data_IF_125755059048
#
_entry.id   IF_125755059048
#
_cell.length_a   1.000
_cell.length_b   1.000
_cell.length_c   1.000
_cell.angle_alpha   90.00
_cell.angle_beta   90.00
_cell.angle_gamma   90.00
#
_symmetry.space_group_name_H-M   'P 1'
#
loop_
_entity.id
_entity.type
_entity.pdbx_description
1 polymer ?
#
# COMPACT_ATOMS: atom_id res chain seq x y z
N UNK A 1 29.42 18.02 -9.49
CA UNK A 1 27.99 17.54 -8.28
C UNK A 1 27.29 16.20 -9.19
N UNK A 2 27.44 15.13 -9.51
CA UNK A 2 26.61 14.49 -10.93
C UNK A 2 25.47 13.98 -10.81
N UNK A 3 24.74 14.11 -11.70
CA UNK A 3 23.48 12.99 -12.13
C UNK A 3 23.08 12.08 -11.72
N UNK A 4 23.13 12.03 -10.07
CA UNK A 4 21.86 10.66 -9.82
C UNK A 4 20.63 11.34 -9.10
N UNK A 5 20.18 12.77 -9.51
CA UNK A 5 18.99 13.15 -9.20
C UNK A 5 18.07 13.27 -10.68
N UNK A 6 18.73 13.05 -11.63
CA UNK A 6 18.16 13.42 -13.01
C UNK A 6 17.95 11.51 -13.05
N UNK A 7 18.43 11.09 -12.67
CA UNK A 7 18.00 9.13 -12.64
C UNK A 7 16.95 8.60 -12.32
N UNK A 8 16.70 8.85 -10.69
CA UNK A 8 15.71 8.64 -9.57
C UNK A 8 14.24 9.56 -10.02
N UNK A 9 14.74 10.95 -10.94
CA UNK A 9 13.53 11.98 -11.11
C UNK A 9 12.82 11.01 -12.14
N UNK A 10 13.75 10.61 -13.24
CA UNK A 10 13.15 10.04 -14.58
C UNK A 10 12.52 8.69 -14.28
N UNK A 11 12.77 7.82 -13.60
CA UNK A 11 12.33 6.64 -12.96
C UNK A 11 11.51 7.00 -12.46
N UNK A 12 10.80 8.12 -11.73
CA UNK A 12 9.81 8.31 -11.04
C UNK A 12 8.47 9.17 -12.22
N UNK A 13 9.00 9.66 -12.88
CA UNK A 13 8.10 10.47 -13.90
C UNK A 13 7.73 9.19 -14.77
N UNK A 14 8.18 7.95 -15.35
CA UNK A 14 8.00 7.04 -15.81
C UNK A 14 7.27 6.18 -14.94
N UNK A 15 7.26 5.86 -13.59
CA UNK A 15 6.48 5.28 -12.73
C UNK A 15 5.05 6.35 -12.86
N UNK A 16 4.96 7.06 -12.50
CA UNK A 16 3.46 8.62 -12.78
C UNK A 16 2.88 8.07 -14.16
N UNK A 17 3.55 8.26 -15.18
CA UNK A 17 3.42 7.50 -16.81
C UNK A 17 2.65 6.02 -16.56
N UNK A 18 3.33 4.86 -16.23
CA UNK A 18 2.51 3.86 -15.71
C UNK A 18 1.45 3.62 -15.22
N UNK A 19 1.30 4.64 -14.11
CA UNK A 19 -0.76 4.54 -13.67
C UNK A 19 -1.08 5.29 -14.59
N UNK A 20 -0.96 6.09 -15.28
CA UNK A 20 -1.87 7.11 -15.78
C UNK A 20 -2.59 5.83 -16.73
N UNK A 21 -1.39 5.44 -17.78
CA UNK A 21 -1.76 3.57 -18.40
C UNK A 21 -2.61 2.77 -17.67
N UNK A 22 -2.20 2.54 -16.66
CA UNK A 22 -3.10 1.46 -15.39
C UNK A 22 -4.23 1.53 -15.32
N UNK A 23 -4.34 3.38 -14.84
CA UNK A 23 -5.56 3.60 -14.66
C UNK A 23 -6.96 4.21 -15.36
N UNK A 24 -5.86 4.03 -17.04
CA UNK A 24 -7.11 4.52 -18.04
C UNK A 24 -7.56 3.54 -18.81
N UNK A 25 -6.24 2.49 -18.92
CA UNK A 25 -6.38 0.17 -19.47
C UNK A 25 -6.51 -0.84 -18.69
N UNK A 26 -6.27 -0.43 -16.87
CA UNK A 26 -6.22 -1.44 -16.96
C UNK A 26 -4.55 -1.92 -16.37
N UNK A 27 -4.12 -3.11 -15.22
CA UNK A 27 -2.88 -3.19 -15.08
C UNK A 27 -2.34 -4.08 -16.56
N UNK A 28 -3.21 -5.21 -16.81
CA UNK A 28 -2.98 -5.93 -18.12
C UNK A 28 -2.54 -5.47 -18.80
N UNK A 29 -3.33 -4.45 -19.29
CA UNK A 29 -2.77 -3.95 -20.83
C UNK A 29 -1.32 -2.84 -20.85
N UNK A 30 -1.07 -2.50 -19.51
CA UNK A 30 0.50 -2.07 -19.16
C UNK A 30 1.71 -2.54 -19.96
N UNK A 31 2.66 -2.09 -21.37
CA UNK A 31 3.50 -2.76 -21.71
C UNK A 31 4.64 -1.80 -21.65
N UNK A 32 5.87 -1.70 -21.90
CA UNK A 32 6.55 -0.56 -22.01
C UNK A 32 6.92 0.52 -23.14
N UNK A 33 5.25 -0.14 -24.32
CA UNK A 33 5.35 1.08 -25.43
C UNK A 33 4.16 1.90 -24.82
N UNK A 34 3.26 1.48 -24.53
CA UNK A 34 2.61 2.38 -23.94
C UNK A 34 2.69 3.27 -22.75
N UNK A 35 4.08 2.75 -22.09
CA UNK A 35 4.19 3.62 -20.80
C UNK A 35 5.69 4.91 -21.46
N UNK A 36 6.23 4.22 -22.47
CA UNK A 36 6.82 5.05 -23.10
C UNK A 36 6.18 6.21 -23.80
N UNK A 37 5.16 6.08 -24.48
CA UNK A 37 4.14 6.52 -25.54
C UNK A 37 3.50 7.85 -24.29
N UNK A 38 2.69 7.48 -22.66
CA UNK A 38 2.44 8.38 -22.07
C UNK A 38 3.65 9.00 -21.71
N UNK A 39 4.91 8.51 -21.57
CA UNK A 39 5.84 9.23 -20.07
C UNK A 39 6.42 10.52 -21.83
N UNK A 40 5.87 10.15 -23.45
CA UNK A 40 6.53 11.21 -24.00
C UNK A 40 8.10 11.23 -24.17
N UNK A 41 8.92 9.58 -24.22
CA UNK A 41 9.83 8.66 -24.21
C UNK A 41 9.88 8.39 -25.74
N UNK A 42 11.14 7.84 -26.32
CA UNK A 42 11.17 6.74 -27.18
C UNK A 42 11.35 5.24 -26.30
N UNK A 43 10.78 4.26 -26.99
CA UNK A 43 10.93 2.85 -26.04
C UNK A 43 12.63 2.65 -25.86
N UNK A 44 13.07 2.49 -26.51
CA UNK A 44 14.22 2.69 -26.70
C UNK A 44 15.07 3.71 -25.27
N UNK A 45 15.06 4.62 -24.89
CA UNK A 45 15.28 5.51 -24.41
C UNK A 45 14.81 4.76 -22.49
N UNK A 46 13.75 4.35 -22.82
CA UNK A 46 12.60 3.66 -21.05
C UNK A 46 13.22 2.52 -21.17
N UNK A 47 13.44 1.48 -22.20
CA UNK A 47 14.61 0.59 -22.16
C UNK A 47 16.13 0.73 -21.33
N UNK A 48 16.68 1.73 -21.20
CA UNK A 48 17.92 1.80 -20.62
C UNK A 48 17.21 2.18 -19.03
N UNK A 49 15.93 2.61 -18.34
CA UNK A 49 15.57 2.49 -17.25
C UNK A 49 14.87 1.22 -16.66
N UNK A 50 14.26 0.50 -17.55
CA UNK A 50 13.70 -0.47 -17.14
C UNK A 50 13.89 -1.54 -18.07
N UNK A 51 14.26 -2.71 -18.03
CA UNK A 51 14.84 -3.98 -18.72
C UNK A 51 13.73 -4.81 -19.17
N UNK A 52 12.69 -5.06 -18.34
CA UNK A 52 11.19 -5.29 -18.27
C UNK A 52 10.26 -4.95 -17.81
N UNK A 53 9.15 -5.51 -17.87
CA UNK A 53 7.64 -4.95 -17.67
C UNK A 53 7.53 -5.14 -16.41
N UNK A 54 8.55 -6.63 -15.84
CA UNK A 54 8.23 -6.89 -14.52
C UNK A 54 9.41 -6.11 -13.53
N UNK A 55 10.34 -5.39 -13.85
CA UNK A 55 11.34 -4.49 -13.66
C UNK A 55 10.37 -3.33 -13.59
N UNK A 56 9.82 -2.85 -14.31
CA UNK A 56 9.04 -1.20 -13.98
C UNK A 56 7.52 -1.64 -13.34
N UNK A 57 6.95 -2.47 -13.20
CA UNK A 57 6.24 -2.66 -12.36
C UNK A 57 6.40 -2.83 -10.81
N UNK A 58 7.30 -3.74 -10.18
CA UNK A 58 8.31 -3.80 -8.98
C UNK A 58 8.46 -2.07 -9.02
N UNK A 59 9.26 -1.23 -9.54
CA UNK A 59 9.48 -0.23 -9.37
C UNK A 59 8.12 0.67 -8.83
N UNK A 60 7.13 0.49 -9.32
CA UNK A 60 6.09 1.62 -9.85
C UNK A 60 5.40 1.54 -8.16
N UNK A 61 5.80 0.23 -7.82
CA UNK A 61 5.07 -0.50 -6.59
C UNK A 61 5.57 -0.18 -5.29
N UNK A 62 7.20 -0.49 -5.43
CA UNK A 62 8.21 0.58 -4.73
C UNK A 62 8.07 1.72 -4.16
N UNK A 63 7.71 2.47 -5.44
CA UNK A 63 7.66 3.89 -5.61
C UNK A 63 5.71 3.97 -4.85
N UNK A 64 4.86 3.57 -4.91
CA UNK A 64 3.65 4.12 -3.72
C UNK A 64 3.93 3.45 -2.85
N UNK A 65 4.60 2.43 -2.70
CA UNK A 65 4.74 1.79 -1.26
C UNK A 65 5.62 2.64 0.03
N UNK A 66 6.88 3.23 -0.91
CA UNK A 66 7.34 4.54 -0.11
C UNK A 66 6.49 5.66 -0.08
N UNK A 67 6.07 6.69 -1.33
CA UNK A 67 5.02 6.92 -0.48
C UNK A 67 4.04 7.03 0.34
N UNK A 68 3.36 5.66 0.79
CA UNK A 68 2.72 5.59 1.72
C UNK A 68 3.46 5.83 3.09
N UNK A 69 4.29 4.99 3.35
CA UNK A 69 5.50 4.83 4.70
C UNK A 69 5.48 6.32 4.42
N UNK A 70 6.05 7.42 4.22
CA UNK A 70 6.49 8.78 4.03
C UNK A 70 4.78 9.24 4.54
N UNK A 71 3.43 9.18 4.44
CA UNK A 71 2.62 9.71 4.69
C UNK A 71 2.53 8.94 6.16
N UNK A 72 2.41 7.67 6.36
CA UNK A 72 2.70 7.30 7.77
C UNK A 72 3.44 7.88 8.81
N UNK A 73 5.04 8.37 8.05
CA UNK A 73 5.56 8.67 8.56
C UNK A 73 5.20 10.05 9.11
N UNK A 74 4.89 10.99 8.83
CA UNK A 74 4.34 12.29 8.54
C UNK A 74 3.11 12.67 9.54
N UNK A 75 2.22 11.03 9.49
CA UNK A 75 0.95 11.82 10.05
C UNK A 75 1.61 10.96 11.83
N UNK A 76 2.99 10.27 12.07
CA UNK A 76 3.10 10.12 13.26
C UNK A 76 3.63 11.07 13.79
N UNK A 77 4.48 11.74 13.06
CA UNK A 77 5.28 13.01 13.76
C UNK A 77 4.42 13.97 14.03
N UNK A 78 3.27 14.28 13.57
CA UNK A 78 2.10 14.93 13.66
C UNK A 78 1.58 14.61 15.21
N UNK A 79 1.45 13.41 15.24
CA UNK A 79 0.88 12.64 16.58
C UNK A 79 1.39 13.42 17.59
N UNK A 80 3.33 13.05 17.34
CA UNK A 80 3.95 12.95 18.89
C UNK A 80 3.91 11.76 18.93
N UNK A 81 3.59 11.37 20.44
CA UNK A 81 3.64 9.76 20.71
C UNK A 81 1.70 9.78 21.22
N UNK A 82 1.20 9.11 20.01
CA UNK A 82 -0.23 8.82 20.02
C UNK A 82 -0.58 7.54 21.03
N UNK A 83 -1.62 7.75 21.21
CA UNK A 83 -1.71 6.25 22.11
C UNK A 83 -1.96 5.07 21.49
N UNK A 84 -1.94 3.88 21.70
CA UNK A 84 -1.60 2.75 21.00
C UNK A 84 -2.77 2.82 19.94
N UNK A 85 -3.75 3.02 20.55
CA UNK A 85 -5.03 2.98 19.16
C UNK A 85 -5.03 3.70 18.08
N UNK A 86 -4.20 4.88 18.78
CA UNK A 86 -4.63 6.18 17.28
C UNK A 86 -3.14 5.77 16.39
N UNK A 87 -1.91 5.47 17.12
CA UNK A 87 -1.16 4.84 15.94
C UNK A 87 -1.83 3.81 15.14
N UNK A 88 -2.33 2.56 15.51
CA UNK A 88 -2.57 1.50 14.96
C UNK A 88 -3.73 1.59 14.15
N UNK A 89 -4.36 2.43 14.54
CA UNK A 89 -5.84 3.31 13.77
C UNK A 89 -5.12 3.63 12.36
N UNK A 90 -3.97 4.83 12.76
CA UNK A 90 -3.23 6.00 11.19
C UNK A 90 -2.93 5.08 10.44
N UNK A 91 -2.00 3.43 10.94
CA UNK A 91 -1.66 2.55 9.54
C UNK A 91 -2.75 1.65 9.27
N UNK A 92 -3.35 1.68 9.73
CA UNK A 92 -4.58 0.84 8.97
C UNK A 92 -5.49 1.72 8.23
N UNK A 93 -5.61 2.80 8.31
CA UNK A 93 -6.32 4.07 7.52
C UNK A 93 -5.55 3.81 6.01
N UNK A 94 -4.33 3.67 5.83
CA UNK A 94 -3.62 4.18 4.92
C UNK A 94 -3.50 3.08 3.82
N UNK A 95 -4.07 1.78 4.39
CA UNK A 95 -4.46 0.57 3.60
C UNK A 95 -5.96 0.79 2.97
N UNK A 96 -6.48 2.00 3.38
CA UNK A 96 -7.92 1.49 2.72
C UNK A 96 -8.33 2.85 1.60
N UNK A 97 -9.29 2.41 0.73
CA UNK A 97 -9.23 3.13 -0.11
C UNK A 97 -10.24 4.78 0.33
N UNK A 98 -9.91 5.83 0.96
CA UNK A 98 -10.15 6.56 1.77
C UNK A 98 -10.15 7.85 1.48
N UNK A 99 -9.52 8.72 0.57
CA UNK A 99 -8.92 9.40 -0.39
C UNK A 99 -8.97 9.18 -1.85
N UNK A 100 -8.90 10.48 -2.73
CA UNK A 100 -9.14 9.89 -3.70
C UNK A 100 -7.85 9.78 -4.75
N UNK A 101 -6.88 10.43 -3.98
CA UNK A 101 -5.49 9.73 -3.93
C UNK A 101 -5.06 8.17 -3.72
N UNK A 102 -5.43 8.12 -2.51
CA UNK A 102 -5.55 6.34 -2.08
C UNK A 102 -6.77 5.35 -2.94
N UNK A 103 -7.86 6.03 -2.99
CA UNK A 103 -8.53 4.80 -4.67
C UNK A 103 -7.82 4.53 -5.54
N UNK A 104 -7.37 5.35 -6.37
CA UNK A 104 -6.46 4.86 -7.30
C UNK A 104 -4.80 3.68 -6.92
N UNK A 105 -4.51 4.50 -5.72
CA UNK A 105 -3.58 3.46 -5.52
C UNK A 105 -3.99 2.43 -4.90
N UNK A 106 -5.24 1.90 -4.33
CA UNK A 106 -5.61 0.91 -3.77
C UNK A 106 -6.24 0.29 -5.05
N UNK A 107 -6.61 0.52 -6.24
CA UNK A 107 -6.90 -0.51 -7.41
C UNK A 107 -5.48 -0.54 -8.00
N UNK A 108 -4.52 -0.15 -8.01
CA UNK A 108 -3.74 -0.43 -8.57
C UNK A 108 -3.06 -1.64 -7.77
N UNK A 109 -2.94 -1.81 -6.37
CA UNK A 109 -2.46 -2.98 -5.51
C UNK A 109 -3.53 -3.99 -5.67
N UNK A 110 -4.47 -3.46 -5.35
CA UNK A 110 -5.52 -4.71 -5.90
C UNK A 110 -5.17 -5.58 -7.59
N UNK A 111 -5.03 -4.79 -8.42
CA UNK A 111 -4.44 -5.29 -10.08
C UNK A 111 -3.02 -6.17 -9.66
N UNK A 112 -1.98 -5.15 -9.15
CA UNK A 112 -0.74 -5.77 -8.72
C UNK A 112 -0.74 -7.04 -7.92
N UNK A 113 -1.85 -7.60 -7.00
CA UNK A 113 -1.58 -8.71 -6.18
C UNK A 113 -2.57 -9.86 -6.61
N UNK A 114 -3.48 -9.77 -7.78
CA UNK A 114 -3.49 -10.45 -8.90
C UNK A 114 -2.81 -11.20 -9.93
N UNK A 115 -2.08 -10.15 -9.97
CA UNK A 115 -0.68 -10.53 -11.53
C UNK A 115 0.26 -11.29 -10.26
N UNK A 116 0.50 -10.72 -9.32
CA UNK A 116 1.54 -11.40 -8.16
C UNK A 116 1.47 -12.54 -8.31
N UNK A 117 0.32 -12.83 -7.74
CA UNK A 117 -0.21 -14.64 -7.86
C UNK A 117 -0.48 -15.03 -8.71
N UNK A 118 -0.27 -14.72 -9.83
CA UNK A 118 0.19 -15.52 -11.47
C UNK A 118 1.89 -15.13 -11.91
N UNK A 119 2.60 -14.28 -11.38
CA UNK A 119 4.40 -14.26 -11.66
C UNK A 119 5.08 -14.54 -10.33
N UNK A 120 5.68 -15.60 -10.67
CA UNK A 120 7.02 -15.47 -9.93
C UNK A 120 7.19 -14.13 -8.84
N UNK A 121 8.62 -13.68 -10.06
CA UNK A 121 9.11 -12.77 -9.78
C UNK A 121 8.68 -11.88 -9.09
N UNK A 122 6.87 -11.62 -9.37
CA UNK A 122 6.06 -10.55 -8.86
C UNK A 122 5.60 -10.78 -6.93
N UNK A 123 5.67 -12.21 -6.97
CA UNK A 123 4.83 -12.61 -6.04
C UNK A 123 6.13 -12.63 -4.61
N UNK A 124 7.44 -12.77 -5.19
CA UNK A 124 8.30 -12.74 -4.32
C UNK A 124 8.39 -11.35 -3.53
N UNK A 125 8.15 -10.43 -4.65
CA UNK A 125 8.29 -9.44 -3.92
C UNK A 125 7.02 -8.74 -2.99
N UNK A 126 5.99 -9.17 -4.02
CA UNK A 126 4.22 -8.66 -2.89
C UNK A 126 4.87 -9.59 -1.65
N UNK A 127 4.86 -11.34 -1.46
CA UNK A 127 5.11 -11.58 -0.10
C UNK A 127 6.03 -10.76 0.58
N UNK A 128 7.23 -10.29 0.17
CA UNK A 128 8.27 -9.57 1.22
C UNK A 128 7.70 -8.34 1.59
N UNK A 129 6.47 -7.47 1.25
CA UNK A 129 6.17 -6.37 1.44
C UNK A 129 4.53 -6.42 2.02
N UNK A 130 4.39 -7.85 2.07
CA UNK A 130 2.94 -7.91 3.50
C UNK A 130 3.76 -8.54 4.53
N UNK A 131 5.12 -9.41 4.36
CA UNK A 131 5.59 -9.83 5.54
C UNK A 131 6.35 -8.67 6.55
N UNK A 132 6.57 -7.86 6.20
CA UNK A 132 7.35 -5.99 6.56
C UNK A 132 6.17 -5.56 7.75
N UNK A 133 4.73 -5.62 6.13
CA UNK A 133 3.69 -4.79 7.00
C UNK A 133 3.15 -5.50 8.12
N UNK A 134 2.76 -6.81 8.08
CA UNK A 134 2.41 -7.59 9.45
C UNK A 134 3.41 -7.09 10.13
N UNK A 135 4.95 -7.22 10.18
CA UNK A 135 5.99 -7.24 10.98
C UNK A 135 5.92 -5.63 11.78
N UNK A 136 5.28 -4.57 11.22
CA UNK A 136 4.84 -3.31 11.71
C UNK A 136 3.82 -3.69 12.69
N UNK A 137 2.22 -4.20 11.89
CA UNK A 137 1.30 -4.15 12.76
C UNK A 137 1.82 -5.46 14.02
N UNK A 138 2.15 -6.33 14.19
CA UNK A 138 2.99 -7.37 15.05
C UNK A 138 3.24 -6.26 15.82
N UNK A 139 4.25 -5.23 15.98
CA UNK A 139 5.28 -4.47 16.80
C UNK A 139 4.59 -3.35 17.54
N UNK A 140 3.15 -3.24 16.49
CA UNK A 140 2.27 -2.20 17.06
C UNK A 140 1.28 -3.03 17.93
N UNK A 141 0.50 -3.58 17.60
CA UNK A 141 -0.29 -4.60 18.54
C UNK A 141 0.61 -4.87 20.08
N UNK A 142 1.89 -6.04 20.01
CA UNK A 142 2.27 -6.15 21.08
C UNK A 142 2.37 -4.97 22.04
N UNK A 143 3.10 -3.35 21.49
CA UNK A 143 2.86 -2.51 22.17
C UNK A 143 1.89 -2.09 22.84
N UNK A 144 0.98 -2.18 22.64
CA UNK A 144 -0.39 -1.84 23.23
C UNK A 144 -0.94 -3.15 23.88
N UNK A 145 -0.65 -4.26 23.70
CA UNK A 145 -0.71 -5.57 24.77
C UNK A 145 0.08 -5.31 26.28
N UNK A 146 1.46 -4.92 25.84
CA UNK A 146 1.93 -4.22 27.33
C UNK A 146 1.94 -3.04 28.27
N UNK A 147 0.62 -2.21 26.97
CA UNK A 147 0.16 -1.20 28.21
C UNK A 147 -1.19 -1.45 28.53
N UNK A 148 -1.38 -2.65 28.28
CA UNK A 148 -3.09 -3.06 28.71
C UNK A 148 -4.15 -3.03 27.80
N UNK A 149 -3.92 -2.46 26.70
CA UNK A 149 -4.93 -1.37 26.14
C UNK A 149 -5.52 -2.90 24.96
N UNK A 150 -5.08 -3.81 24.51
CA UNK A 150 -5.43 -5.31 24.09
C UNK A 150 -5.09 -6.18 25.15
N UNK A 151 -5.64 -7.11 25.35
CA UNK A 151 -5.98 -8.06 25.74
C UNK A 151 -4.60 -9.04 25.76
N UNK A 152 -3.65 -9.81 26.84
CA UNK A 152 -2.85 -10.07 26.79
C UNK A 152 -2.86 -11.71 26.12
N UNK A 153 -3.91 -12.41 25.89
CA UNK A 153 -4.41 -13.65 26.14
C UNK A 153 -4.51 -13.99 23.84
N UNK A 154 -3.79 -12.67 23.58
CA UNK A 154 -4.20 -12.58 22.38
C UNK A 154 -2.86 -12.77 21.24
N UNK A 155 -2.76 -13.14 20.21
CA UNK A 155 -1.81 -13.74 19.76
C UNK A 155 -1.19 -12.47 18.60
N UNK A 156 -0.22 -11.29 19.07
CA UNK A 156 -0.05 -10.44 18.04
C UNK A 156 0.16 -10.94 16.65
N UNK A 157 0.56 -11.68 16.43
CA UNK A 157 0.85 -12.22 14.61
C UNK A 157 -0.59 -12.62 13.77
N UNK A 158 -1.10 -12.96 14.92
CA UNK A 158 -2.72 -13.47 14.44
C UNK A 158 -3.61 -12.09 14.10
N UNK A 159 -3.47 -11.04 14.80
CA UNK A 159 -4.28 -10.03 14.87
C UNK A 159 -3.91 -9.03 13.82
N UNK A 160 -2.51 -9.24 13.78
CA UNK A 160 -1.92 -8.36 12.48
C UNK A 160 -2.51 -9.09 11.37
N UNK A 161 -2.10 -10.34 11.41
CA UNK A 161 -2.82 -11.19 9.86
C UNK A 161 -4.42 -10.63 9.70
N UNK A 162 -5.04 -10.62 10.32
CA UNK A 162 -6.76 -10.18 10.48
C UNK A 162 -6.70 -8.93 10.66
N UNK A 163 -6.03 -7.75 10.46
CA UNK A 163 -6.22 -6.27 10.52
C UNK A 163 -6.06 -6.21 8.53
N UNK A 164 -4.70 -7.17 8.53
CA UNK A 164 -4.62 -7.02 6.89
C UNK A 164 -5.48 -7.52 5.94
N UNK A 165 -5.88 -8.86 6.61
CA UNK A 165 -7.17 -9.46 5.40
C UNK A 165 -8.27 -8.78 5.49
N UNK A 166 -8.78 -7.76 6.45
CA UNK A 166 -9.72 -7.28 6.96
C UNK A 166 -10.02 -6.00 5.91
N UNK A 167 -8.73 -4.89 6.03
CA UNK A 167 -8.65 -4.02 4.67
C UNK A 167 -8.03 -4.19 3.59
N UNK A 168 -7.76 -5.49 3.18
CA UNK A 168 -7.82 -6.19 1.93
C UNK A 168 -9.23 -6.35 1.32
N UNK A 169 -9.91 -7.39 2.34
CA UNK A 169 -11.53 -7.73 1.55
C UNK A 169 -12.17 -6.03 1.61
N UNK A 170 -12.37 -4.96 2.87
CA UNK A 170 -12.96 -3.72 2.70
C UNK A 170 -12.68 -2.56 1.33
N UNK A 171 -11.49 -2.92 1.10
CA UNK A 171 -10.88 -2.57 -0.19
C UNK A 171 -11.33 -2.99 -1.46
N UNK A 172 -11.32 -4.05 -1.63
CA UNK A 172 -12.32 -4.99 -2.56
C UNK A 172 -13.29 -4.37 -2.32
N UNK A 173 -14.33 -4.90 -1.42
CA UNK A 173 -16.19 -4.34 -1.59
C UNK A 173 -16.19 -2.95 -1.89
N UNK A 174 -14.90 -1.93 -1.73
CA UNK A 174 -15.06 -0.34 -2.10
C UNK A 174 -15.18 -0.53 -3.44
N UNK A 175 -14.05 -1.32 -4.50
CA UNK A 175 -14.39 -1.29 -5.75
C UNK A 175 -15.22 -2.10 -6.17
N UNK A 176 -15.82 -2.51 -5.88
CA UNK A 176 -17.02 -3.54 -6.56
C UNK A 176 -18.20 -2.83 -6.28
N UNK A 177 -18.45 -1.80 -5.23
CA UNK A 177 -19.68 -0.78 -4.99
C UNK A 177 -20.56 -1.34 -3.67
N UNK A 178 -19.87 -2.33 -2.85
CA UNK A 178 -20.37 -2.96 -1.85
C UNK A 178 -20.21 -2.10 -0.48
N UNK A 179 -19.33 -1.45 -0.15
CA UNK A 179 -19.04 -0.34 0.31
C UNK A 179 -18.70 0.87 -0.20
N UNK A 180 -19.28 2.22 0.65
CA UNK A 180 -18.83 3.71 0.58
C UNK A 180 -17.23 3.42 1.40
N UNK A 181 -16.53 4.73 0.99
CA UNK A 181 -15.61 4.96 1.88
C UNK A 181 -16.02 5.25 3.18
N UNK A 182 -16.91 5.64 3.86
CA UNK A 182 -17.55 5.98 5.06
C UNK A 182 -17.83 4.82 5.76
N UNK A 183 -18.21 3.66 5.04
CA UNK A 183 -18.44 2.40 5.43
C UNK A 183 -17.46 1.74 5.97
N UNK A 184 -16.68 1.79 4.90
CA UNK A 184 -15.12 1.02 5.34
C UNK A 184 -13.64 1.65 5.94
N UNK A 185 -14.45 2.93 6.42
CA UNK A 185 -13.58 3.65 7.86
C UNK A 185 -14.62 3.21 8.86
N UNK A 186 -15.88 3.05 9.13
CA UNK A 186 -16.89 2.75 10.17
C UNK A 186 -16.67 1.39 10.69
N UNK A 187 -15.88 0.23 9.79
CA UNK A 187 -15.67 -1.28 9.76
C UNK A 187 -14.21 -1.78 10.32
N UNK A 188 -13.75 -0.81 9.77
CA UNK A 188 -12.33 -1.03 10.21
C UNK A 188 -12.22 -0.28 11.78
N UNK A 189 -12.63 0.94 11.86
CA UNK A 189 -12.92 1.01 13.32
C UNK A 189 -13.68 0.54 14.50
N UNK A 190 -14.89 -0.39 13.49
CA UNK A 190 -15.68 -1.06 14.54
C UNK A 190 -14.56 -2.51 14.85
N UNK A 191 -13.78 -2.82 14.03
CA UNK A 191 -12.80 -3.96 14.54
C UNK A 191 -11.65 -3.25 15.16
N UNK A 192 -11.26 -2.33 15.03
CA UNK A 192 -10.26 -1.74 15.98
C UNK A 192 -10.99 -1.64 17.43
N UNK A 193 -12.21 -1.31 17.86
CA UNK A 193 -12.84 -1.66 18.46
C UNK A 193 -13.29 -2.22 19.63
N UNK A 194 -13.14 -3.63 18.87
CA UNK A 194 -13.48 -5.09 19.49
C UNK A 194 -11.97 -5.54 19.86
N UNK A 195 -10.82 -5.25 19.66
CA UNK A 195 -9.64 -5.55 19.70
C UNK A 195 -9.47 -5.00 20.90
N UNK A 196 -9.40 -3.47 20.82
CA UNK A 196 -9.38 -2.78 22.10
C UNK A 196 -9.97 -3.36 23.05
N UNK A 197 -9.41 -3.16 24.06
CA UNK A 197 -10.14 -3.54 25.34
C UNK A 197 -10.72 -2.13 26.03
N UNK A 198 -10.30 -1.32 25.92
CA UNK A 198 -11.25 -0.04 26.65
C UNK A 198 -11.24 1.06 25.24
N UNK A 199 -12.42 1.74 25.62
CA UNK A 199 -12.64 2.80 25.36
C UNK A 199 -11.66 4.01 25.57
N UNK A 200 -10.57 4.31 25.09
CA UNK A 200 -9.79 5.30 25.47
C UNK A 200 -9.48 6.15 24.31
#
# INVERSE_FOLDING_TARGET
>A
MPRHVDHEQRRTEIATALWRVAEARGLDKVSLREVATEAGISLGRLQHYFASREEMLLFAMEFISRKNVERVAARMMTLGDPPPRARLKAIVMEMLPVDDKAETGSLMNLSFQLEAARNPTLRDHATQQVIALRSVLEGAIALAMQSGDIESGRDPRTEAALLIALADGLRSGFHLGVHSAAQTVALMESHLGRLFTAEA
#
